data_IF_227227650517
#
_entry.id   IF_227227650517
#
_cell.length_a   1.000
_cell.length_b   1.000
_cell.length_c   1.000
_cell.angle_alpha   90.00
_cell.angle_beta   90.00
_cell.angle_gamma   90.00
#
_symmetry.space_group_name_H-M   'P 1'
#
loop_
_entity.id
_entity.type
_entity.pdbx_description
1 polymer ?
#
# COMPACT_ATOMS: atom_id res chain seq x y z
N UNK A 1 -16.14 -46.80 13.83
CA UNK A 1 -15.04 -46.82 14.63
C UNK A 1 -13.63 -46.21 13.89
N UNK A 2 -13.34 -45.34 13.98
CA UNK A 2 -12.55 -44.61 15.24
C UNK A 2 -10.78 -44.66 14.77
N UNK A 3 -10.74 -43.57 14.08
CA UNK A 3 -9.11 -42.85 14.69
C UNK A 3 -9.57 -41.43 14.53
N UNK A 4 -9.16 -41.38 15.87
CA UNK A 4 -8.19 -40.26 16.62
C UNK A 4 -7.43 -39.12 15.86
N UNK A 5 -8.27 -37.91 15.57
CA UNK A 5 -7.77 -36.86 16.53
C UNK A 5 -6.13 -36.59 16.69
N UNK A 6 -5.77 -35.91 15.81
CA UNK A 6 -4.22 -35.30 16.13
C UNK A 6 -4.77 -33.78 15.50
N UNK A 7 -4.65 -33.34 17.29
CA UNK A 7 -4.32 -31.83 16.96
C UNK A 7 -3.38 -31.33 17.05
N UNK A 8 -2.60 -29.90 16.73
CA UNK A 8 -2.03 -29.47 15.65
C UNK A 8 -0.64 -29.38 16.65
N UNK A 9 0.55 -29.53 15.69
CA UNK A 9 1.77 -29.46 16.32
C UNK A 9 2.59 -28.20 15.62
N UNK A 10 2.31 -27.05 16.59
CA UNK A 10 2.48 -25.58 16.24
C UNK A 10 4.42 -26.04 15.95
N UNK A 11 4.63 -24.94 15.01
CA UNK A 11 5.79 -23.88 15.36
C UNK A 11 6.78 -23.44 14.41
N UNK A 12 6.42 -22.38 13.90
CA UNK A 12 7.23 -21.27 12.95
C UNK A 12 6.64 -19.95 12.18
N UNK A 13 6.29 -18.81 12.88
CA UNK A 13 6.23 -17.72 12.35
C UNK A 13 7.23 -17.25 11.87
N UNK A 14 7.48 -15.80 10.67
CA UNK A 14 6.95 -14.79 11.55
C UNK A 14 6.46 -13.66 10.30
N UNK A 15 5.57 -12.99 11.38
CA UNK A 15 4.94 -10.96 10.95
C UNK A 15 6.23 -11.15 9.82
N UNK A 16 5.47 -10.63 8.05
CA UNK A 16 5.16 -9.19 7.64
C UNK A 16 3.91 -9.29 7.05
N UNK A 17 3.72 -7.83 7.14
CA UNK A 17 2.66 -7.10 6.08
C UNK A 17 1.28 -8.18 5.95
N UNK A 18 0.21 -7.85 6.78
CA UNK A 18 -0.52 -6.63 6.83
C UNK A 18 -1.01 -6.69 8.12
N UNK A 19 -0.80 -6.39 9.39
CA UNK A 19 -1.12 -5.77 10.16
C UNK A 19 -0.85 -4.26 10.11
N UNK A 20 -1.01 -3.31 9.33
CA UNK A 20 -0.64 -1.82 9.45
C UNK A 20 -1.93 -1.48 10.03
N UNK A 21 -1.10 -0.80 11.47
CA UNK A 21 -2.81 -0.22 12.34
C UNK A 21 -4.22 -0.77 12.29
N UNK A 22 -4.51 -1.28 13.52
CA UNK A 22 -5.57 -1.31 14.44
C UNK A 22 -5.35 0.22 14.55
N UNK A 23 -5.84 1.29 13.61
CA UNK A 23 -5.91 2.57 13.52
C UNK A 23 -7.13 2.82 14.34
N UNK A 24 -6.52 3.14 15.73
CA UNK A 24 -7.68 3.36 16.93
C UNK A 24 -8.29 4.71 16.21
N UNK A 25 -9.49 4.54 15.98
CA UNK A 25 -10.58 5.02 15.61
C UNK A 25 -10.61 6.78 16.64
N UNK A 26 -9.84 7.42 16.96
CA UNK A 26 -10.11 8.80 17.12
C UNK A 26 -10.51 9.61 16.66
N UNK A 27 -12.09 10.03 17.06
CA UNK A 27 -12.62 11.08 16.27
C UNK A 27 -12.05 12.17 15.10
N UNK A 28 -11.95 11.46 13.82
CA UNK A 28 -12.04 12.43 13.14
C UNK A 28 -12.54 13.54 12.64
N UNK A 29 -12.14 14.40 12.89
CA UNK A 29 -12.98 15.89 12.96
C UNK A 29 -12.72 15.98 11.29
N UNK A 30 -14.50 16.34 10.64
CA UNK A 30 -13.83 16.61 9.19
C UNK A 30 -12.79 17.93 8.70
N UNK A 31 -12.05 18.60 9.33
CA UNK A 31 -11.52 19.76 9.77
C UNK A 31 -10.24 18.69 8.84
N UNK A 32 -9.73 17.56 10.09
CA UNK A 32 -8.76 16.56 10.08
C UNK A 32 -8.65 15.74 8.72
N UNK A 33 -9.92 15.01 8.17
CA UNK A 33 -10.20 14.66 7.22
C UNK A 33 -9.65 15.21 6.04
N UNK A 34 -10.53 16.68 5.87
CA UNK A 34 -10.22 17.56 4.99
C UNK A 34 -8.86 17.58 4.93
N UNK A 35 -7.91 17.55 5.65
CA UNK A 35 -6.12 18.22 5.21
C UNK A 35 -5.53 16.99 5.07
N UNK A 36 -6.11 15.83 5.68
CA UNK A 36 -5.16 14.81 5.14
C UNK A 36 -5.56 14.56 3.72
N UNK A 37 -6.87 14.97 3.25
CA UNK A 37 -7.15 14.53 1.50
C UNK A 37 -6.25 15.56 1.06
N UNK A 38 -6.22 17.10 1.27
CA UNK A 38 -5.42 17.59 0.86
C UNK A 38 -4.02 17.53 0.45
N UNK A 39 -3.42 17.04 1.67
CA UNK A 39 -2.00 16.85 1.66
C UNK A 39 -1.83 15.25 0.67
N UNK A 40 -2.89 14.15 0.73
CA UNK A 40 -2.82 13.52 0.10
C UNK A 40 -2.57 13.81 -1.50
N UNK A 41 -3.74 14.38 -1.94
CA UNK A 41 -3.54 15.36 -3.35
C UNK A 41 -2.81 16.04 -3.67
N UNK A 42 -2.49 16.86 -2.92
CA UNK A 42 -0.97 17.29 -3.14
C UNK A 42 0.17 16.73 -3.28
N UNK A 43 0.40 15.58 -2.63
CA UNK A 43 1.22 14.77 -2.69
C UNK A 43 1.44 13.86 -4.37
N UNK A 44 0.53 13.30 -4.82
CA UNK A 44 -0.41 13.18 -5.73
C UNK A 44 0.08 13.41 -6.99
N UNK A 45 0.08 14.74 -6.96
CA UNK A 45 -0.06 16.19 -8.07
C UNK A 45 1.28 16.36 -8.44
N UNK A 46 2.00 16.38 -6.94
CA UNK A 46 3.95 16.29 -7.05
C UNK A 46 4.64 15.29 -7.17
N UNK A 47 4.01 14.21 -7.29
CA UNK A 47 4.54 12.93 -7.90
C UNK A 47 4.06 12.78 -9.42
N UNK A 48 3.01 13.03 -9.41
CA UNK A 48 2.63 12.39 -11.00
C UNK A 48 3.38 13.75 -12.00
N UNK A 49 3.57 14.95 -11.82
CA UNK A 49 4.15 16.09 -11.99
C UNK A 49 5.38 16.15 -12.71
N UNK A 50 5.99 15.77 -11.17
CA UNK A 50 7.61 15.73 -10.78
C UNK A 50 8.37 14.28 -11.84
N UNK A 51 7.77 13.01 -11.88
CA UNK A 51 8.16 12.23 -13.05
C UNK A 51 7.60 12.43 -13.99
N UNK A 52 6.53 13.17 -14.42
CA UNK A 52 5.95 13.62 -15.87
C UNK A 52 6.55 14.58 -16.75
N UNK A 53 6.95 15.80 -15.81
CA UNK A 53 8.52 16.59 -16.15
C UNK A 53 9.63 16.71 -16.28
N UNK A 54 9.71 15.35 -15.43
CA UNK A 54 11.12 15.00 -15.31
C UNK A 54 12.18 15.12 -16.30
N UNK A 55 13.33 15.20 -16.41
CA UNK A 55 14.23 15.51 -17.32
C UNK A 55 15.31 14.46 -17.48
N UNK A 56 14.69 14.05 -16.29
CA UNK A 56 16.03 12.46 -15.92
C UNK A 56 14.80 11.23 -16.60
N UNK A 57 15.41 11.55 -17.63
CA UNK A 57 14.90 9.95 -18.68
C UNK A 57 14.77 8.51 -17.76
N UNK A 58 15.63 8.17 -17.00
CA UNK A 58 15.32 6.96 -15.97
C UNK A 58 14.19 7.28 -14.82
N UNK A 59 13.91 8.06 -14.66
CA UNK A 59 12.87 8.82 -13.81
C UNK A 59 11.31 8.59 -14.34
N UNK A 60 11.14 9.15 -15.65
CA UNK A 60 10.27 8.96 -16.83
C UNK A 60 9.97 7.98 -16.73
N UNK A 61 11.13 6.86 -17.50
CA UNK A 61 10.78 5.64 -17.77
C UNK A 61 10.07 4.36 -16.59
N UNK A 62 11.30 4.66 -15.67
CA UNK A 62 10.25 4.12 -14.45
C UNK A 62 8.80 4.34 -13.96
N UNK A 63 8.81 5.58 -14.52
CA UNK A 63 6.99 5.66 -14.14
C UNK A 63 5.84 5.00 -15.02
N UNK A 64 6.82 4.61 -16.36
CA UNK A 64 5.88 4.19 -17.30
C UNK A 64 6.38 2.74 -17.59
N UNK A 65 7.04 2.34 -17.06
CA UNK A 65 7.27 1.29 -16.66
C UNK A 65 6.30 0.34 -15.74
N UNK A 66 6.41 1.16 -14.67
CA UNK A 66 5.58 0.69 -13.83
C UNK A 66 3.90 0.89 -14.01
N UNK A 67 3.76 1.75 -14.41
CA UNK A 67 2.07 1.79 -15.22
C UNK A 67 1.91 0.47 -15.71
N UNK A 68 2.96 0.27 -16.84
CA UNK A 68 2.61 -1.09 -17.85
C UNK A 68 2.63 -1.94 -16.62
N UNK A 69 3.45 -2.35 -15.53
CA UNK A 69 3.38 -3.23 -14.69
C UNK A 69 1.88 -3.64 -13.91
N UNK A 70 1.56 -2.34 -13.43
CA UNK A 70 0.37 -2.39 -12.50
C UNK A 70 -0.91 -2.83 -13.98
N UNK A 71 -0.69 -2.94 -14.88
CA UNK A 71 -1.60 -3.55 -15.79
C UNK A 71 -1.41 -5.21 -16.03
N UNK A 72 -0.27 -5.60 -15.64
CA UNK A 72 -0.62 -7.07 -15.51
C UNK A 72 -0.95 -7.80 -14.26
N UNK A 73 -1.87 -8.43 -14.54
CA UNK A 73 -2.84 -9.17 -13.17
C UNK A 73 -1.59 -9.82 -12.02
N UNK A 74 -1.64 -9.41 -10.83
CA UNK A 74 -0.49 -10.26 -10.11
C UNK A 74 -1.13 -11.59 -9.48
N UNK A 75 -2.49 -11.79 -10.25
CA UNK A 75 -2.91 -12.95 -9.40
C UNK A 75 -4.46 -13.22 -10.83
#
# INVERSE_FOLDING_TARGET
MNRLNVAPQSAAQPAAAQSAAAQSAAVETPASRALAITFAALLGVFVVGGVGFSHIAAAHNAAHDVRHAVSFPCH
#
